data_IF_046963876014
#
_entry.id   IF_046963876014
#
_cell.length_a   1.000
_cell.length_b   1.000
_cell.length_c   1.000
_cell.angle_alpha   90.00
_cell.angle_beta   90.00
_cell.angle_gamma   90.00
#
_symmetry.space_group_name_H-M   'P 1'
#
loop_
_entity.id
_entity.type
_entity.pdbx_description
1 polymer ?
#
# COMPACT_ATOMS: atom_id res chain seq x y z
N UNK A 1 -8.07 2.17 18.78
CA UNK A 1 -7.24 3.22 17.33
C UNK A 1 -6.07 3.92 17.98
N UNK A 2 -4.53 3.40 17.83
CA UNK A 2 -3.54 4.80 18.49
C UNK A 2 -4.27 6.42 17.64
N UNK A 3 -4.16 6.97 18.28
CA UNK A 3 -4.02 8.31 17.64
C UNK A 3 -3.33 9.18 16.83
N UNK A 4 -2.15 8.92 17.14
CA UNK A 4 -1.19 8.79 15.78
C UNK A 4 -1.25 8.19 14.58
N UNK A 5 -2.05 6.74 15.24
CA UNK A 5 -1.82 6.04 13.46
C UNK A 5 -3.11 7.04 12.63
N UNK A 6 -3.96 7.08 13.33
CA UNK A 6 -5.17 7.18 12.88
C UNK A 6 -5.28 8.75 12.25
N UNK A 7 -4.11 10.01 12.73
CA UNK A 7 -4.16 10.79 12.18
C UNK A 7 -2.82 11.01 10.96
N UNK A 8 -2.30 9.83 10.67
CA UNK A 8 -1.60 9.36 10.11
C UNK A 8 -1.83 8.42 8.65
N UNK A 9 -2.97 7.83 8.83
CA UNK A 9 -4.23 7.07 7.68
C UNK A 9 -4.33 7.87 6.92
N UNK A 10 -3.42 7.98 5.85
CA UNK A 10 -4.09 9.09 4.36
C UNK A 10 -4.00 7.59 3.24
N UNK A 11 -4.21 6.18 3.72
CA UNK A 11 -4.48 5.26 2.24
C UNK A 11 -6.01 5.26 1.72
N UNK A 12 -5.75 4.94 0.56
CA UNK A 12 -7.32 5.00 -0.45
C UNK A 12 -7.96 3.77 0.41
N UNK A 13 -7.86 3.18 1.33
CA UNK A 13 -8.16 1.36 1.77
C UNK A 13 -8.19 0.93 3.11
N UNK A 14 -8.82 0.28 3.24
CA UNK A 14 -8.11 -1.06 4.28
C UNK A 14 -7.93 -2.60 4.04
N UNK A 15 -6.91 -2.49 3.33
CA UNK A 15 -6.54 -4.00 3.00
C UNK A 15 -6.51 -4.65 4.14
N UNK A 16 -5.99 -4.76 5.03
CA UNK A 16 -6.27 -6.03 6.32
C UNK A 16 -7.55 -6.02 6.16
N UNK A 17 -8.68 -5.46 5.95
CA UNK A 17 -9.55 -5.98 6.19
C UNK A 17 -10.57 -6.67 5.32
N UNK A 18 -10.14 -6.82 3.94
CA UNK A 18 -10.03 -7.69 3.04
C UNK A 18 -9.53 -8.74 2.56
N UNK A 19 -7.73 -8.82 3.41
CA UNK A 19 -6.58 -9.86 3.20
C UNK A 19 -6.79 -11.17 3.81
N UNK A 20 -8.14 -11.64 4.81
CA UNK A 20 -8.17 -12.79 4.66
C UNK A 20 -6.80 -13.04 5.93
N UNK A 21 -7.13 -11.94 6.65
CA UNK A 21 -6.07 -12.79 7.68
C UNK A 21 -6.33 -13.60 8.70
N UNK A 22 -5.51 -14.51 8.22
CA UNK A 22 -5.68 -15.58 10.19
C UNK A 22 -4.55 -15.76 10.89
N UNK A 23 -5.15 -16.31 12.64
CA UNK A 23 -4.35 -16.27 13.35
C UNK A 23 -3.21 -17.12 12.64
N UNK A 24 -2.11 -17.19 13.13
CA UNK A 24 -0.86 -17.58 13.30
C UNK A 24 -0.26 -16.98 11.51
N UNK A 25 -0.92 -16.46 11.06
CA UNK A 25 -0.38 -15.78 9.56
C UNK A 25 1.00 -15.04 9.96
N UNK A 26 1.95 -14.84 8.84
CA UNK A 26 3.18 -13.80 8.47
C UNK A 26 2.73 -12.73 7.73
N UNK A 27 2.41 -11.99 8.21
CA UNK A 27 1.80 -10.62 7.56
C UNK A 27 3.46 -9.59 7.31
N UNK A 28 3.41 -9.32 5.81
CA UNK A 28 4.24 -7.94 5.50
C UNK A 28 3.69 -6.83 4.79
N UNK A 29 3.85 -5.64 5.46
CA UNK A 29 3.30 -4.57 5.09
C UNK A 29 3.59 -3.51 4.68
N UNK A 30 3.68 -3.29 3.07
CA UNK A 30 4.42 -2.83 2.57
C UNK A 30 3.99 -0.98 2.28
N UNK A 31 4.91 -0.20 2.86
CA UNK A 31 5.21 1.27 3.16
C UNK A 31 3.89 1.01 3.79
N UNK A 32 4.22 0.79 5.32
CA UNK A 32 3.80 0.92 6.29
C UNK A 32 3.07 1.90 7.12
N UNK A 33 3.99 3.35 6.87
CA UNK A 33 4.10 4.16 7.65
C UNK A 33 3.57 4.96 8.67
N UNK A 34 2.94 4.98 9.37
CA UNK A 34 2.43 5.44 10.47
C UNK A 34 2.02 4.12 11.36
N UNK A 35 1.57 2.95 10.69
CA UNK A 35 1.58 1.80 11.08
C UNK A 35 0.45 1.42 11.67
N UNK A 36 -0.52 1.97 10.98
CA UNK A 36 -1.95 1.64 11.10
C UNK A 36 -2.18 0.28 10.82
N UNK A 37 -2.20 0.09 9.44
CA UNK A 37 -2.25 -1.37 9.04
C UNK A 37 -1.25 -2.68 9.76
N UNK A 38 -0.44 -2.26 10.68
CA UNK A 38 0.41 -3.37 11.04
C UNK A 38 0.05 -3.28 12.47
N UNK A 39 -1.30 -2.54 13.12
CA UNK A 39 -1.12 -2.51 14.09
C UNK A 39 -2.39 -3.50 13.77
N UNK A 40 -3.55 -2.93 12.71
CA UNK A 40 -4.77 -3.72 12.27
C UNK A 40 -3.75 -5.93 12.07
N UNK A 41 -3.27 -5.46 11.57
CA UNK A 41 -2.68 -7.29 11.03
C UNK A 41 -2.50 -7.92 12.44
N UNK A 42 -1.47 -7.30 13.32
CA UNK A 42 -1.07 -7.70 14.27
C UNK A 42 -2.21 -8.07 15.57
N UNK A 43 -2.92 -7.30 15.35
CA UNK A 43 -4.56 -7.94 15.93
C UNK A 43 -5.28 -9.21 15.77
N UNK A 44 -5.02 -9.00 13.89
CA UNK A 44 -5.99 -10.79 13.29
C UNK A 44 -4.65 -11.80 13.20
N UNK A 45 -3.94 -11.64 13.25
CA UNK A 45 -2.70 -12.90 13.44
C UNK A 45 -2.51 -12.95 14.94
N UNK A 46 -3.15 -12.52 15.89
CA UNK A 46 -2.76 -12.48 17.11
C UNK A 46 -1.48 -13.00 17.77
N UNK A 47 -1.01 -13.89 18.86
CA UNK A 47 -0.12 -13.81 19.36
C UNK A 47 1.09 -14.93 19.29
N UNK A 48 0.38 -15.76 17.98
CA UNK A 48 1.66 -16.58 17.30
C UNK A 48 1.48 -16.43 16.34
N UNK A 49 0.89 -15.44 15.63
CA UNK A 49 1.42 -14.51 14.02
C UNK A 49 2.51 -13.87 13.97
N UNK A 50 2.73 -13.30 13.05
CA UNK A 50 4.11 -12.21 12.79
C UNK A 50 3.74 -11.11 11.91
N UNK A 51 4.33 -10.21 12.33
CA UNK A 51 3.90 -8.90 11.00
C UNK A 51 4.91 -8.21 10.81
N UNK A 52 5.40 -7.97 9.76
CA UNK A 52 6.50 -7.39 9.36
C UNK A 52 6.40 -5.96 9.05
N UNK A 53 6.26 -4.34 9.60
CA UNK A 53 6.62 -3.30 8.16
C UNK A 53 7.18 -2.89 7.33
N UNK A 54 7.35 -2.35 6.54
CA UNK A 54 8.46 -1.90 5.52
C UNK A 54 8.03 -0.59 5.16
N UNK A 55 9.03 0.38 5.31
CA UNK A 55 8.85 1.84 4.87
C UNK A 55 10.25 2.25 4.74
N UNK A 56 10.19 3.11 3.44
CA UNK A 56 11.53 3.79 3.04
C UNK A 56 12.03 5.14 4.15
N UNK A 57 11.00 5.27 4.24
CA UNK A 57 11.19 6.60 5.21
C UNK A 57 11.54 6.39 6.86
N UNK A 58 12.42 6.44 7.36
CA UNK A 58 12.75 6.36 8.64
C UNK A 58 12.54 6.73 9.74
N UNK A 59 11.50 7.92 9.14
CA UNK A 59 10.44 8.90 10.43
C UNK A 59 9.38 8.13 10.15
N UNK A 60 8.88 7.51 9.48
CA UNK A 60 7.51 6.69 9.47
C UNK A 60 7.75 5.24 10.30
N UNK A 61 8.97 4.61 10.38
CA UNK A 61 9.25 3.78 10.82
C UNK A 61 8.91 3.75 12.43
N UNK A 62 9.64 4.84 12.83
CA UNK A 62 9.43 5.58 14.10
C UNK A 62 8.33 5.80 14.61
N UNK A 63 7.49 6.28 13.83
CA UNK A 63 5.69 6.74 13.90
C UNK A 63 5.13 5.43 14.28
N UNK A 64 5.34 4.72 13.58
CA UNK A 64 4.81 3.34 13.33
C UNK A 64 4.92 1.84 14.63
N UNK A 65 6.69 2.11 15.27
CA UNK A 65 6.84 1.77 16.50
C UNK A 65 5.96 2.84 17.42
N UNK A 66 6.01 3.82 17.66
CA UNK A 66 4.85 4.58 18.55
C UNK A 66 3.50 3.86 18.53
N UNK A 67 2.96 3.76 17.14
CA UNK A 67 1.86 3.45 17.32
C UNK A 67 1.15 1.80 17.77
N UNK A 68 2.11 1.33 17.51
CA UNK A 68 2.23 -0.48 17.97
C UNK A 68 2.14 0.23 19.89
N UNK A 69 3.13 0.75 20.17
CA UNK A 69 3.22 1.02 21.44
C UNK A 69 2.21 1.55 22.58
N UNK A 70 1.71 2.66 21.62
CA UNK A 70 0.29 3.23 22.27
C UNK A 70 -0.81 2.04 22.15
N UNK A 71 -0.71 0.80 21.03
CA UNK A 71 -1.55 -0.25 20.90
C UNK A 71 -1.76 -1.00 22.38
N UNK A 72 -0.43 -1.03 22.71
CA UNK A 72 -0.10 -2.17 24.14
C UNK A 72 0.26 -3.34 23.05
N UNK A 73 1.01 -2.81 22.07
CA UNK A 73 1.37 -4.68 21.39
C UNK A 73 2.87 -4.90 21.18
N UNK A 74 3.59 -4.26 22.22
CA UNK A 74 5.33 -4.43 22.09
C UNK A 74 5.40 -6.00 22.32
N UNK A 75 4.56 -6.58 23.33
CA UNK A 75 4.91 -8.09 23.28
C UNK A 75 4.39 -8.90 22.18
N UNK A 76 4.21 -8.54 21.19
CA UNK A 76 3.59 -9.24 19.79
C UNK A 76 5.08 -9.20 18.76
N UNK A 77 4.91 -9.98 18.38
CA UNK A 77 6.42 -10.35 17.10
C UNK A 77 5.60 -9.55 16.17
N UNK A 78 6.26 -8.35 16.25
CA UNK A 78 6.27 -7.39 15.42
C UNK A 78 7.57 -6.58 14.73
N UNK A 79 7.89 -6.78 13.76
CA UNK A 79 8.77 -6.28 13.48
C UNK A 79 9.05 -4.73 11.78
N UNK A 80 10.15 -3.86 12.64
CA UNK A 80 10.11 -3.16 11.21
C UNK A 80 11.59 -2.91 10.37
N UNK A 81 11.29 -2.52 9.54
CA UNK A 81 12.88 -2.80 8.32
C UNK A 81 12.26 -1.17 7.38
N UNK A 82 13.70 -0.79 7.40
CA UNK A 82 14.07 0.94 6.48
C UNK A 82 14.52 0.04 5.94
N UNK A 83 13.52 -0.12 4.63
CA UNK A 83 13.89 -0.79 3.30
C UNK A 83 13.24 -0.43 1.85
N UNK A 84 13.61 -0.26 0.64
CA UNK A 84 13.02 0.05 -0.39
C UNK A 84 11.90 -1.77 -0.79
N UNK A 85 10.96 -1.45 -1.21
CA UNK A 85 9.66 -2.15 -1.17
C UNK A 85 10.39 -3.08 -2.52
N UNK A 86 11.20 -2.96 -3.22
CA UNK A 86 11.63 -3.79 -4.73
C UNK A 86 13.01 -4.18 -3.84
N UNK A 87 13.18 -4.24 -2.57
CA UNK A 87 13.95 -5.10 -1.77
C UNK A 87 14.36 -5.07 -0.76
N UNK A 88 13.19 -6.47 -0.23
CA UNK A 88 12.80 -6.29 1.74
C UNK A 88 13.96 -6.83 2.34
N UNK A 89 14.56 -7.48 1.43
CA UNK A 89 15.93 -8.34 2.43
C UNK A 89 15.42 -9.72 3.41
N UNK A 90 14.24 -9.61 3.09
CA UNK A 90 13.05 -10.65 3.46
C UNK A 90 13.55 -12.33 2.57
N UNK A 91 13.43 -13.43 3.12
CA UNK A 91 13.72 -15.36 2.77
C UNK A 91 12.57 -15.05 1.92
N UNK A 92 12.82 -15.70 0.42
CA UNK A 92 11.58 -16.52 -0.28
C UNK A 92 10.75 -17.36 0.76
N UNK A 93 9.59 -17.09 0.31
CA UNK A 93 8.28 -17.95 0.86
C UNK A 93 8.54 -17.51 2.00
N UNK A 94 8.92 -16.70 2.72
CA UNK A 94 8.60 -15.80 4.46
C UNK A 94 7.03 -15.48 4.58
N UNK A 95 6.32 -14.95 3.75
CA UNK A 95 5.31 -14.40 3.91
C UNK A 95 3.50 -15.40 3.72
N UNK A 96 2.70 -15.07 4.33
CA UNK A 96 1.43 -15.97 4.19
C UNK A 96 0.07 -14.85 3.54
N UNK A 97 0.71 -13.14 3.59
CA UNK A 97 0.10 -12.16 3.46
C UNK A 97 0.71 -11.20 2.98
N UNK A 98 0.74 -10.38 1.81
CA UNK A 98 1.90 -9.41 1.62
C UNK A 98 0.47 -8.51 1.90
N UNK A 99 0.26 -7.01 2.46
CA UNK A 99 -0.61 -5.82 2.21
C UNK A 99 0.11 -4.76 1.55
N UNK A 100 -0.57 -3.58 1.07
CA UNK A 100 0.05 -2.32 0.99
C UNK A 100 -1.53 -1.56 0.60
N UNK A 101 -1.07 -0.33 1.07
CA UNK A 101 -2.24 0.67 1.02
C UNK A 101 -1.40 1.94 0.05
N UNK A 102 -1.81 2.11 -1.24
CA UNK A 102 -1.38 3.18 -1.36
C UNK A 102 0.19 4.17 -1.31
N UNK A 103 1.20 3.04 -1.58
CA UNK A 103 1.98 3.23 -1.66
C UNK A 103 2.85 2.95 -2.90
N UNK A 104 2.57 1.40 -4.01
CA UNK A 104 3.02 1.00 -4.97
C UNK A 104 3.16 2.15 -5.87
N UNK A 105 2.29 3.24 -6.04
CA UNK A 105 2.19 3.96 -6.72
C UNK A 105 2.92 5.01 -6.43
N UNK A 106 3.92 4.68 -5.24
CA UNK A 106 5.10 6.47 -4.85
C UNK A 106 6.57 5.34 -5.32
N UNK A 107 6.48 4.23 -5.84
CA UNK A 107 7.54 3.21 -6.45
C UNK A 107 7.98 3.47 -8.26
N UNK A 108 8.90 4.29 -8.43
CA UNK A 108 9.07 4.14 -9.67
C UNK A 108 9.21 3.16 -10.48
N UNK A 109 9.38 1.81 -10.05
CA UNK A 109 9.57 1.15 -10.74
C UNK A 109 8.79 -0.07 -10.17
N UNK A 110 7.05 -0.42 -10.51
CA UNK A 110 6.04 -0.76 -9.69
C UNK A 110 6.13 -2.43 -10.34
N UNK A 111 7.14 -3.00 -11.29
CA UNK A 111 7.35 -4.59 -11.42
C UNK A 111 8.42 -4.80 -10.70
N UNK A 112 9.36 -4.71 -10.30
CA UNK A 112 10.29 -4.97 -9.30
C UNK A 112 9.84 -5.04 -7.70
N UNK A 113 8.50 -4.12 -7.82
CA UNK A 113 7.94 -3.81 -6.15
C UNK A 113 6.79 -5.44 -6.55
N UNK A 114 6.30 -5.82 -7.02
CA UNK A 114 5.60 -6.90 -7.61
C UNK A 114 6.29 -8.29 -7.31
N UNK A 115 7.70 -8.18 -8.50
CA UNK A 115 8.06 -9.01 -7.99
C UNK A 115 8.93 -9.89 -6.64
N UNK A 116 9.40 -8.75 -6.04
CA UNK A 116 9.86 -8.66 -4.80
C UNK A 116 8.62 -9.18 -3.56
N UNK A 117 7.59 -9.02 -3.75
CA UNK A 117 6.27 -9.57 -3.10
C UNK A 117 5.74 -10.80 -3.58
N UNK A 118 6.04 -11.11 -4.90
CA UNK A 118 5.56 -12.33 -5.21
C UNK A 118 7.09 -13.24 -5.00
N UNK A 119 8.42 -13.02 -5.04
CA UNK A 119 9.29 -13.86 -4.25
C UNK A 119 9.11 -13.99 -2.60
N UNK A 120 8.98 -13.19 -1.99
CA UNK A 120 8.94 -13.07 -0.86
C UNK A 120 7.14 -14.04 0.10
N UNK A 121 6.59 -14.08 -1.15
CA UNK A 121 5.24 -14.92 -0.80
C UNK A 121 5.52 -16.62 -0.85
N UNK A 122 4.93 -16.98 0.31
CA UNK A 122 5.04 -18.69 -0.18
C UNK A 122 3.69 -19.48 -1.10
N UNK A 123 3.97 -20.71 -1.43
CA UNK A 123 3.37 -20.94 -2.37
C UNK A 123 1.50 -20.90 -1.54
N UNK A 124 0.27 -20.59 -2.68
CA UNK A 124 -0.57 -20.24 -2.09
C UNK A 124 -0.34 -18.68 -0.93
N UNK A 125 0.56 -18.56 -0.72
CA UNK A 125 0.52 -16.89 -0.80
C UNK A 125 -0.39 -15.69 -0.88
N UNK A 126 -0.95 -14.56 -0.61
CA UNK A 126 -1.68 -13.50 -1.66
C UNK A 126 -1.39 -12.21 -1.02
N UNK A 127 -0.91 -11.34 -1.84
CA UNK A 127 -1.42 -9.92 -1.68
C UNK A 127 -2.96 -9.84 -1.70
N UNK A 128 -2.91 -8.36 -0.88
CA UNK A 128 -4.17 -7.56 -0.44
C UNK A 128 -3.94 -6.37 -0.99
N UNK A 129 -4.46 -5.86 -1.93
CA UNK A 129 -3.42 -4.10 -2.23
C UNK A 129 -4.85 -2.99 -2.18
N UNK A 130 -5.15 -2.11 -2.04
CA UNK A 130 -5.60 -0.79 -2.21
C UNK A 130 -4.48 0.33 -2.49
N UNK A 131 -5.31 0.65 -3.74
CA UNK A 131 -4.43 1.45 -4.56
C UNK A 131 -5.54 2.09 -5.64
N UNK A 132 -4.53 3.49 -6.15
CA UNK A 132 -5.42 4.15 -7.39
C UNK A 132 -4.81 3.84 -8.96
N UNK A 133 -5.64 3.33 -9.86
CA UNK A 133 -5.24 3.87 -11.33
C UNK A 133 -6.46 4.50 -11.92
N UNK A 134 -5.62 4.30 -13.41
CA UNK A 134 -6.30 5.44 -13.94
C UNK A 134 -7.55 4.66 -15.28
N UNK A 135 -8.16 5.47 -15.80
CA UNK A 135 -8.65 4.68 -17.00
C UNK A 135 -8.58 5.08 -17.76
N UNK A 136 -7.36 6.39 -18.10
CA UNK A 136 -6.59 6.21 -19.38
C UNK A 136 -5.40 6.83 -18.78
N UNK A 137 -4.48 7.03 -19.83
CA UNK A 137 -3.40 8.35 -19.35
C UNK A 137 -3.54 9.33 -19.55
N UNK A 138 -3.31 10.37 -18.15
CA UNK A 138 -2.99 11.92 -18.13
C UNK A 138 -2.26 12.51 -18.94
N UNK A 139 -2.28 13.97 -19.34
CA UNK A 139 -1.29 14.15 -19.56
C UNK A 139 0.30 14.24 -19.00
N UNK A 140 1.39 14.03 -19.34
CA UNK A 140 2.85 14.55 -18.88
C UNK A 140 2.98 14.96 -17.52
N UNK A 141 2.51 16.62 -18.10
CA UNK A 141 2.80 17.96 -17.29
C UNK A 141 1.80 17.79 -16.51
N UNK A 142 0.47 17.01 -16.29
CA UNK A 142 -0.52 17.35 -15.14
C UNK A 142 0.04 15.88 -14.56
N UNK A 143 0.72 14.70 -14.88
CA UNK A 143 1.65 13.86 -14.04
C UNK A 143 2.42 14.29 -12.96
N UNK A 144 3.60 14.76 -13.64
CA UNK A 144 4.68 15.82 -13.02
C UNK A 144 4.10 16.40 -12.01
N UNK A 145 2.96 17.37 -12.01
CA UNK A 145 2.27 18.33 -10.75
C UNK A 145 1.76 17.79 -10.02
N UNK A 146 0.78 16.43 -10.36
CA UNK A 146 0.78 15.17 -8.98
C UNK A 146 1.98 14.63 -8.41
N UNK A 147 3.32 14.66 -9.23
CA UNK A 147 3.81 13.97 -8.27
C UNK A 147 4.91 14.85 -7.29
N UNK A 148 4.95 16.04 -7.23
CA UNK A 148 5.39 17.32 -6.48
C UNK A 148 4.17 17.34 -5.73
N UNK A 149 3.05 17.25 -5.87
CA UNK A 149 2.16 18.03 -4.86
C UNK A 149 1.66 16.68 -3.72
N UNK A 150 0.83 17.14 -2.65
CA UNK A 150 0.83 16.27 -1.90
C UNK A 150 -0.29 14.72 -2.45
N UNK A 151 -0.71 14.77 -3.62
CA UNK A 151 -1.35 13.58 -4.29
C UNK A 151 -0.27 13.01 -5.11
N UNK A 152 0.68 12.54 -3.96
CA UNK A 152 1.69 12.05 -4.98
C UNK A 152 1.52 10.33 -5.75
N UNK A 153 0.63 9.69 -5.19
CA UNK A 153 -0.05 8.74 -5.52
C UNK A 153 -0.67 8.48 -6.64
N UNK A 154 -0.99 9.49 -6.93
CA UNK A 154 -1.59 10.04 -8.32
C UNK A 154 -1.03 10.63 -9.24
N UNK A 155 0.26 11.38 -8.77
CA UNK A 155 1.38 11.37 -9.84
C UNK A 155 2.03 10.08 -10.41
N UNK A 156 2.33 9.16 -9.69
CA UNK A 156 2.86 7.20 -10.10
C UNK A 156 1.44 6.39 -10.43
N UNK A 157 -0.17 6.78 -10.56
CA UNK A 157 -1.15 5.96 -10.72
C UNK A 157 -0.77 5.80 -12.27
N UNK A 158 -0.94 5.20 -13.17
CA UNK A 158 -1.14 4.38 -14.44
C UNK A 158 -2.10 3.52 -14.62
N UNK A 159 -2.47 3.27 -16.32
CA UNK A 159 -3.98 2.86 -16.43
C UNK A 159 -4.17 1.74 -15.76
N UNK A 160 -5.41 1.67 -15.59
CA UNK A 160 -5.73 0.06 -15.03
C UNK A 160 -4.79 -1.03 -15.92
N UNK A 161 -5.33 -1.10 -17.23
CA UNK A 161 -4.85 -2.34 -17.89
C UNK A 161 -3.36 -2.38 -18.04
N UNK A 162 -2.29 -1.34 -17.35
CA UNK A 162 -1.24 -1.67 -17.29
C UNK A 162 -0.60 -2.18 -16.03
N UNK A 163 -1.65 -1.44 -14.89
CA UNK A 163 -1.20 -1.99 -13.36
C UNK A 163 -1.77 -3.59 -13.25
N UNK A 164 -3.10 -3.98 -13.98
CA UNK A 164 -2.92 -5.21 -13.93
C UNK A 164 -1.97 -6.40 -14.61
N UNK A 165 -1.85 -5.79 -15.86
CA UNK A 165 -0.39 -6.24 -16.92
C UNK A 165 0.86 -6.78 -15.89
N UNK A 166 1.66 -5.74 -15.12
CA UNK A 166 2.32 -5.36 -14.15
C UNK A 166 2.06 -6.74 -12.94
N UNK A 167 1.27 -6.80 -12.61
CA UNK A 167 0.51 -8.03 -11.08
C UNK A 167 1.09 -9.20 -12.08
N UNK A 168 0.07 -9.08 -13.20
CA UNK A 168 0.41 -10.89 -13.93
C UNK A 168 1.84 -10.78 -14.13
N UNK A 169 2.42 -10.11 -14.51
CA UNK A 169 3.87 -10.79 -15.47
C UNK A 169 4.79 -10.70 -14.16
N UNK A 170 4.32 -10.22 -12.76
CA UNK A 170 4.81 -10.82 -11.60
C UNK A 170 4.68 -12.21 -11.17
N UNK A 171 3.71 -12.94 -11.87
CA UNK A 171 3.23 -14.39 -11.38
C UNK A 171 2.00 -14.53 -10.67
N UNK A 172 1.53 -13.35 -10.43
CA UNK A 172 0.28 -13.43 -9.37
C UNK A 172 -1.14 -14.20 -10.36
N UNK A 173 -1.17 -15.08 -10.11
CA UNK A 173 -3.02 -15.48 -10.44
C UNK A 173 -4.15 -15.40 -9.90
N UNK A 174 -5.13 -15.49 -10.70
CA UNK A 174 -6.39 -15.13 -10.38
C UNK A 174 -6.69 -13.85 -9.33
N UNK A 175 -6.52 -12.22 -10.19
CA UNK A 175 -6.49 -11.08 -9.70
C UNK A 175 -8.25 -11.36 -9.27
N UNK A 176 -8.75 -11.30 -7.92
CA UNK A 176 -9.97 -11.06 -7.49
C UNK A 176 -10.05 -9.12 -7.28
N UNK A 177 -10.98 -8.47 -7.93
CA UNK A 177 -11.37 -7.08 -7.78
C UNK A 177 -12.54 -7.07 -6.23
N UNK A 178 -12.08 -6.54 -5.24
CA UNK A 178 -12.64 -6.69 -4.13
C UNK A 178 -13.73 -5.50 -3.83
N UNK A 179 -13.48 -4.46 -4.82
CA UNK A 179 -14.19 -3.28 -4.59
C UNK A 179 -13.46 -2.19 -5.55
N UNK A 180 -13.80 -1.04 -6.24
CA UNK A 180 -13.71 0.14 -6.74
C UNK A 180 -14.54 1.35 -7.11
N UNK A 181 -13.70 2.22 -6.32
CA UNK A 181 -14.71 3.65 -6.20
C UNK A 181 -13.69 4.65 -7.17
N UNK A 182 -14.67 5.21 -7.60
CA UNK A 182 -14.25 6.52 -8.94
C UNK A 182 -14.45 7.76 -7.96
N UNK A 183 -13.17 8.07 -7.86
CA UNK A 183 -12.82 9.64 -7.02
C UNK A 183 -13.04 10.52 -7.53
N UNK A 184 -14.18 11.34 -6.75
CA UNK A 184 -14.66 12.86 -7.05
C UNK A 184 -13.14 13.62 -7.00
N UNK A 185 -13.60 14.92 -7.79
CA UNK A 185 -12.38 15.78 -7.19
C UNK A 185 -12.33 16.38 -5.55
N UNK A 186 -13.50 16.33 -4.57
CA UNK A 186 -13.50 16.64 -3.46
C UNK A 186 -12.77 15.26 -2.71
N UNK A 187 -12.84 14.12 -2.96
CA UNK A 187 -11.96 12.95 -2.15
C UNK A 187 -10.50 12.77 -2.87
N UNK A 188 -10.38 13.67 -4.08
CA UNK A 188 -9.06 14.18 -4.56
C UNK A 188 -8.29 15.34 -3.77
N UNK A 189 -8.85 16.14 -3.22
CA UNK A 189 -8.60 17.19 -2.28
C UNK A 189 -8.13 16.74 -0.60
N UNK A 190 -9.04 15.27 -0.62
CA UNK A 190 -8.15 14.49 0.93
C UNK A 190 -7.04 13.73 0.77
N UNK A 191 -6.75 13.36 0.05
CA UNK A 191 -5.50 12.44 -0.92
C UNK A 191 -4.23 13.26 -0.29
N UNK A 192 -3.81 13.74 0.90
CA UNK A 192 -2.48 13.94 1.03
C UNK A 192 -1.78 12.67 1.30
N UNK A 193 -0.59 12.60 0.33
CA UNK A 193 0.11 11.13 0.77
C UNK A 193 1.22 11.37 2.19
N UNK A 194 1.75 12.08 2.61
CA UNK A 194 2.65 12.70 3.65
C UNK A 194 2.39 14.37 4.41
N UNK A 195 2.31 14.63 5.41
CA UNK A 195 2.10 15.48 5.94
C UNK A 195 3.96 15.92 6.67
N UNK A 196 4.58 15.67 5.07
CA UNK A 196 5.97 16.65 5.78
C UNK A 196 6.23 17.96 5.81
N UNK A 197 7.24 18.20 6.83
CA UNK A 197 7.35 19.60 7.47
C UNK A 197 7.49 20.66 6.13
N UNK A 198 7.31 20.38 4.87
CA UNK A 198 7.64 21.49 3.77
C UNK A 198 6.55 21.26 3.21
N UNK A 199 5.18 22.02 3.65
CA UNK A 199 4.28 22.55 2.77
C UNK A 199 3.97 21.96 0.75
N UNK A 200 3.85 20.86 0.30
CA UNK A 200 3.62 20.99 -0.91
C UNK A 200 1.92 21.10 -1.12
N UNK A 201 1.81 22.17 -1.72
CA UNK A 201 -0.04 22.58 -1.84
C UNK A 201 -0.56 21.74 -2.48
N UNK A 202 -1.72 21.55 -2.58
CA UNK A 202 -2.85 20.73 -2.82
C UNK A 202 -2.71 20.80 -4.41
N UNK A 203 -3.43 19.74 -5.19
CA UNK A 203 -3.78 19.92 -6.57
C UNK A 203 -4.64 21.13 -6.86
N UNK A 204 -4.12 22.21 -7.65
CA UNK A 204 -4.85 22.88 -7.94
C UNK A 204 -6.82 22.49 -8.26
N UNK A 205 -7.25 23.17 -8.02
CA UNK A 205 -8.88 22.87 -9.15
C UNK A 205 -8.98 22.60 -10.55
N UNK A 206 -7.93 23.33 -11.58
CA UNK A 206 -7.66 23.06 -12.79
C UNK A 206 -7.59 21.72 -12.48
N UNK A 207 -6.27 21.17 -11.86
CA UNK A 207 -5.89 20.30 -12.34
C UNK A 207 -6.56 18.69 -11.95
N UNK A 208 -7.69 18.85 -10.80
CA UNK A 208 -8.45 17.74 -9.97
C UNK A 208 -9.97 17.43 -11.15
N UNK A 209 -10.36 18.57 -11.97
CA UNK A 209 -11.18 18.60 -12.90
C UNK A 209 -10.59 18.02 -14.02
N UNK A 210 -9.24 17.81 -14.41
CA UNK A 210 -8.83 17.41 -15.48
C UNK A 210 -9.14 15.96 -15.55
N UNK A 211 -8.44 14.88 -14.36
CA UNK A 211 -8.72 13.76 -14.27
C UNK A 211 -9.97 13.79 -13.66
N UNK A 212 -10.98 14.06 -13.40
CA UNK A 212 -12.70 13.93 -12.85
C UNK A 212 -13.11 13.16 -13.69
N UNK A 213 -13.57 11.51 -13.68
CA UNK A 213 -13.87 10.60 -13.93
C UNK A 213 -12.99 9.26 -14.35
N UNK A 214 -11.72 9.69 -13.93
CA UNK A 214 -10.02 9.41 -14.83
C UNK A 214 -10.17 8.54 -13.48
N UNK A 215 -10.21 8.45 -12.22
CA UNK A 215 -9.14 8.12 -11.07
C UNK A 215 -9.69 7.24 -10.22
N UNK A 216 -9.62 5.97 -10.20
CA UNK A 216 -10.38 4.87 -9.39
C UNK A 216 -9.59 4.24 -8.38
N UNK A 217 -10.47 4.12 -7.04
CA UNK A 217 -9.26 3.38 -5.93
C UNK A 217 -9.73 2.07 -5.97
N UNK A 218 -9.23 1.10 -5.98
CA UNK A 218 -8.72 0.03 -6.48
C UNK A 218 -8.50 -0.91 -5.47
N UNK A 219 -9.44 -2.14 -4.79
CA UNK A 219 -9.09 -3.21 -3.67
C UNK A 219 -8.91 -4.66 -4.33
N UNK A 220 -8.08 -5.37 -4.23
CA UNK A 220 -7.72 -6.29 -4.59
C UNK A 220 -7.13 -7.65 -3.76
N UNK A 221 -7.09 -8.61 -4.13
CA UNK A 221 -6.44 -9.51 -3.91
C UNK A 221 -5.89 -10.51 -5.41
N UNK A 222 -4.62 -10.95 -4.87
CA UNK A 222 -4.01 -11.89 -5.95
C UNK A 222 -3.31 -13.17 -5.30
N UNK A 223 -3.10 -14.16 -5.78
CA UNK A 223 -3.25 -15.35 -5.01
C UNK A 223 -1.28 -15.82 -5.72
N UNK A 224 0.27 -15.93 -5.00
CA UNK A 224 0.76 -16.82 -5.74
C UNK A 224 0.44 -18.51 -5.61
N UNK A 225 -0.07 -18.87 -6.59
CA UNK A 225 -0.26 -20.93 -7.07
C UNK A 225 1.18 -21.41 -6.63
N UNK A 226 0.97 -22.64 -6.17
CA UNK A 226 1.74 -23.29 -6.18
C UNK A 226 2.73 -23.28 -7.75
N UNK A 227 3.83 -23.32 -7.58
CA UNK A 227 4.53 -23.86 -8.87
C UNK A 227 4.61 -25.58 -8.91
N UNK A 228 3.79 -25.86 -10.32
CA UNK A 228 3.77 -26.88 -10.66
C UNK A 228 4.88 -28.21 -10.98
#
# INVERSE_FOLDING_TARGET
>A
MPEVALNLSRGCGNPTGFANIRPGDVVVDFGCGGGIDVVLAAHKVGPQGRVVGIDGAPQMIERAKQAVAEAGLQDRNIEFRNSYLNKTQLPDGFADVVTSNCVINLCPDKDAVYEEAFRILRPNGRIAISDIVLSENIAPELQERFQTTWAGCLGGAIPEEDYWRTVRQAGFAEVQIVARHLLTPEELEGMACCPGEEFTPPPSKEDRVAVEGKVTSVKFIAIKLPLK
#
